data_IF_272117111973
#
_entry.id   IF_272117111973
#
_cell.length_a   1.000
_cell.length_b   1.000
_cell.length_c   1.000
_cell.angle_alpha   90.00
_cell.angle_beta   90.00
_cell.angle_gamma   90.00
#
_symmetry.space_group_name_H-M   'P 1'
#
loop_
_entity.id
_entity.type
_entity.pdbx_description
1 polymer ?
#
# COMPACT_ATOMS: atom_id res chain seq x y z
N UNK A 1 9.92 7.96 8.82
CA UNK A 1 9.28 7.50 7.72
C UNK A 1 7.60 6.59 8.00
N UNK A 2 7.03 6.84 7.55
CA UNK A 2 5.43 6.50 7.74
C UNK A 2 5.61 5.16 6.88
N UNK A 3 4.72 4.00 7.83
CA UNK A 3 4.29 2.77 7.06
C UNK A 3 2.96 2.58 6.54
N UNK A 4 2.49 2.91 5.52
CA UNK A 4 1.18 2.78 4.77
C UNK A 4 0.88 1.61 4.30
N UNK A 5 0.03 0.38 4.89
CA UNK A 5 -0.76 -0.07 4.10
C UNK A 5 -2.00 -0.12 3.30
N UNK A 6 -1.90 -0.89 1.87
CA UNK A 6 -3.03 -1.19 1.22
C UNK A 6 -3.51 -2.42 1.14
N UNK A 7 -4.73 -2.89 1.28
CA UNK A 7 -5.39 -3.84 1.47
C UNK A 7 -6.17 -3.87 -0.14
N UNK A 8 -6.36 -4.73 -0.82
CA UNK A 8 -6.59 -4.73 -2.19
C UNK A 8 -6.50 -4.10 -3.19
N UNK A 9 -4.91 -4.39 -3.39
CA UNK A 9 -4.65 -3.42 -4.90
C UNK A 9 -5.40 -3.39 -6.02
N UNK A 10 -6.27 -3.24 -6.59
CA UNK A 10 -7.27 -2.81 -7.68
C UNK A 10 -7.00 -1.92 -8.34
N UNK A 11 -7.73 -1.62 -9.04
CA UNK A 11 -7.39 -0.42 -10.05
C UNK A 11 -7.21 1.09 -9.32
N UNK A 12 -8.06 1.30 -8.33
CA UNK A 12 -8.11 2.17 -7.24
C UNK A 12 -6.38 2.69 -6.07
N UNK A 13 -6.51 1.34 -5.90
CA UNK A 13 -5.15 0.88 -5.46
C UNK A 13 -4.22 1.09 -5.90
N UNK A 14 -3.75 0.57 -7.21
CA UNK A 14 -2.82 0.31 -8.08
C UNK A 14 -2.34 2.19 -8.46
N UNK A 15 -3.55 3.23 -8.33
CA UNK A 15 -3.13 4.85 -8.81
C UNK A 15 -2.55 5.22 -7.38
N UNK A 16 -3.58 4.59 -6.20
CA UNK A 16 -3.04 5.27 -4.84
C UNK A 16 -1.20 4.78 -4.66
N UNK A 17 -1.01 3.50 -5.10
CA UNK A 17 0.37 3.04 -4.52
C UNK A 17 1.43 4.07 -5.70
N UNK A 18 0.98 4.39 -6.83
CA UNK A 18 1.82 4.82 -7.46
C UNK A 18 2.01 6.82 -7.11
N UNK A 19 1.03 7.12 -6.70
CA UNK A 19 0.56 8.27 -6.05
C UNK A 19 1.60 8.70 -5.20
N UNK A 20 1.89 7.85 -3.97
CA UNK A 20 2.41 7.67 -2.96
C UNK A 20 4.34 7.10 -3.06
N UNK A 21 4.49 6.44 -4.03
CA UNK A 21 5.78 6.01 -4.88
C UNK A 21 6.73 7.15 -5.21
N UNK A 22 5.60 8.06 -6.07
CA UNK A 22 6.28 9.60 -6.70
C UNK A 22 6.07 10.46 -6.11
N UNK A 23 5.58 10.97 -5.00
CA UNK A 23 4.82 12.26 -4.10
C UNK A 23 5.62 11.91 -2.66
N UNK A 24 5.64 10.76 -2.49
CA UNK A 24 6.19 10.57 -0.97
C UNK A 24 6.76 9.72 -0.70
N UNK A 25 8.55 10.01 -0.69
CA UNK A 25 9.29 8.96 -0.94
C UNK A 25 10.15 8.71 0.39
N UNK A 26 9.27 9.66 1.62
CA UNK A 26 9.33 9.27 3.23
C UNK A 26 8.70 8.23 3.66
N UNK A 27 7.37 7.26 2.55
CA UNK A 27 6.55 7.01 3.04
C UNK A 27 7.09 5.24 2.31
N UNK A 28 6.86 4.24 3.40
CA UNK A 28 7.20 2.75 3.09
C UNK A 28 5.61 2.35 2.61
N UNK A 29 5.65 1.29 1.55
CA UNK A 29 4.23 1.03 1.17
C UNK A 29 4.36 -0.19 1.62
N UNK A 30 2.96 -1.27 1.70
CA UNK A 30 2.97 -2.85 1.96
C UNK A 30 1.54 -2.47 1.72
N UNK A 31 1.69 -3.73 1.03
CA UNK A 31 0.44 -4.41 -0.06
C UNK A 31 -0.03 -5.49 0.45
N UNK A 32 -1.28 -5.50 0.77
CA UNK A 32 -1.84 -7.21 0.77
C UNK A 32 -3.41 -7.22 -0.32
N UNK A 33 -3.09 -8.20 -1.20
CA UNK A 33 -4.00 -8.20 -2.45
C UNK A 33 -3.69 -9.79 -2.87
N UNK A 34 -3.78 -10.75 -2.33
CA UNK A 34 -3.45 -12.28 -2.82
C UNK A 34 -3.58 -13.01 -4.15
N UNK A 35 -4.72 -12.16 -4.48
CA UNK A 35 -5.49 -12.30 -5.23
C UNK A 35 -4.62 -11.71 -6.74
N UNK A 36 -3.48 -10.88 -6.68
CA UNK A 36 -2.40 -9.92 -7.48
C UNK A 36 -1.34 -10.15 -7.12
N UNK A 37 -1.12 -11.65 -6.26
CA UNK A 37 0.41 -11.86 -5.99
C UNK A 37 1.22 -10.84 -4.46
N UNK A 38 0.02 -9.76 -4.26
CA UNK A 38 0.87 -8.91 -3.16
C UNK A 38 0.29 -9.23 -1.73
N UNK A 39 1.21 -10.27 -1.04
CA UNK A 39 1.32 -10.75 0.56
C UNK A 39 2.17 -10.12 1.63
N UNK A 40 2.73 -8.71 1.52
CA UNK A 40 3.28 -8.19 2.35
C UNK A 40 2.77 -8.15 4.11
N UNK A 41 3.63 -8.09 4.80
CA UNK A 41 3.00 -8.24 6.35
C UNK A 41 2.39 -6.84 7.14
N UNK A 42 1.64 -6.53 7.28
CA UNK A 42 0.59 -5.19 7.77
C UNK A 42 1.17 -5.09 8.92
N UNK A 43 1.63 -5.80 9.75
CA UNK A 43 1.83 -5.46 11.45
C UNK A 43 2.51 -4.52 11.85
N UNK A 44 3.64 -4.29 10.86
CA UNK A 44 3.67 -2.56 11.84
C UNK A 44 3.20 -1.27 10.74
N UNK A 45 2.32 -1.25 9.82
CA UNK A 45 1.93 -0.18 9.75
C UNK A 45 1.53 1.01 10.24
N UNK A 46 1.49 2.02 10.00
CA UNK A 46 1.10 3.23 10.70
C UNK A 46 -0.70 3.41 10.38
N UNK A 47 -0.63 3.86 8.52
CA UNK A 47 -2.42 3.61 7.52
C UNK A 47 -2.37 2.73 6.88
N UNK A 48 -3.63 2.83 6.80
CA UNK A 48 -4.26 1.47 6.00
C UNK A 48 -5.10 1.83 5.38
N UNK A 49 -5.01 1.88 4.15
CA UNK A 49 -6.37 2.11 3.15
C UNK A 49 -7.20 0.74 2.61
N UNK A 50 -8.53 0.70 2.69
CA UNK A 50 -9.30 -0.21 2.43
C UNK A 50 -9.88 -0.18 1.21
N UNK A 51 -9.21 -1.05 -0.30
CA UNK A 51 -10.09 -0.71 -1.45
C UNK A 51 -11.02 -1.95 -1.57
#
# INVERSE_FOLDING_TARGET
>A
MINVGIIGCGFVGGALKDWLENNNPDCKLFISDPAKGYNDDLSDIDIAFLQ
#
